data_IF_551646690832
#
_entry.id   IF_551646690832
#
_cell.length_a   1.000
_cell.length_b   1.000
_cell.length_c   1.000
_cell.angle_alpha   90.00
_cell.angle_beta   90.00
_cell.angle_gamma   90.00
#
_symmetry.space_group_name_H-M   'P 1'
#
loop_
_entity.id
_entity.type
_entity.pdbx_description
1 polymer ?
#
# COMPACT_ATOMS: atom_id res chain seq x y z
N UNK A 1 -1.68 25.18 23.23
CA UNK A 1 -1.96 24.74 22.74
C UNK A 1 -0.41 24.39 21.91
N UNK A 2 0.24 23.45 20.71
CA UNK A 2 1.46 22.92 20.23
C UNK A 2 2.31 24.31 19.72
N UNK A 3 3.14 24.09 19.94
CA UNK A 3 4.59 25.20 19.31
C UNK A 3 4.38 24.20 17.94
N UNK A 4 4.71 25.14 16.93
CA UNK A 4 5.33 24.87 15.74
C UNK A 4 6.11 23.56 15.70
N UNK A 5 7.00 24.12 16.78
CA UNK A 5 8.18 22.76 16.68
C UNK A 5 8.10 21.49 17.12
N UNK A 6 6.76 21.42 18.20
CA UNK A 6 5.91 20.44 18.64
C UNK A 6 5.05 20.34 17.67
N UNK A 7 4.23 20.80 16.26
CA UNK A 7 3.87 19.80 15.64
C UNK A 7 4.64 19.36 14.06
N UNK A 8 5.40 20.09 13.57
CA UNK A 8 6.71 19.30 13.44
C UNK A 8 6.91 17.45 14.22
N UNK A 9 7.43 17.91 14.85
CA UNK A 9 7.52 16.13 15.62
C UNK A 9 6.91 15.75 15.35
N UNK A 10 5.41 15.76 15.96
CA UNK A 10 4.50 14.88 15.97
C UNK A 10 4.06 14.23 14.44
N UNK A 11 4.15 15.57 13.61
CA UNK A 11 4.30 15.13 12.07
C UNK A 11 5.12 14.20 11.64
N UNK A 12 6.36 14.32 12.03
CA UNK A 12 7.27 13.37 11.87
C UNK A 12 7.28 11.72 12.75
N UNK A 13 6.83 12.01 13.43
CA UNK A 13 6.47 10.80 13.95
C UNK A 13 5.03 9.76 13.49
N UNK A 14 4.16 10.85 13.17
CA UNK A 14 2.82 9.98 12.36
C UNK A 14 3.31 9.71 11.20
N UNK A 15 4.16 9.95 10.01
CA UNK A 15 4.88 9.76 9.05
C UNK A 15 5.92 8.44 9.26
N UNK A 16 6.66 7.93 10.14
CA UNK A 16 6.77 7.09 10.77
C UNK A 16 6.31 5.51 10.29
N UNK A 17 7.29 5.05 9.62
CA UNK A 17 6.98 3.43 9.19
C UNK A 17 8.19 2.46 9.49
N UNK A 18 7.76 1.24 10.27
CA UNK A 18 8.45 0.34 11.06
C UNK A 18 8.37 -0.81 9.89
N UNK A 19 9.59 -1.06 9.11
CA UNK A 19 9.69 -2.58 8.20
C UNK A 19 9.97 -3.63 9.21
N UNK A 20 8.88 -4.51 9.31
CA UNK A 20 9.07 -5.69 10.27
C UNK A 20 9.16 -7.37 9.60
N UNK A 21 9.08 -8.16 9.72
CA UNK A 21 9.71 -9.07 8.49
C UNK A 21 8.76 -9.68 7.83
N UNK A 22 7.13 -9.70 7.84
CA UNK A 22 6.19 -9.82 6.67
C UNK A 22 6.29 -8.75 5.76
N UNK A 23 6.41 -7.61 6.03
CA UNK A 23 6.87 -6.41 5.08
C UNK A 23 7.99 -6.92 4.40
N UNK A 24 8.98 -6.90 5.25
CA UNK A 24 10.36 -7.20 4.36
C UNK A 24 9.73 -8.14 3.03
N UNK A 25 9.47 -9.54 3.61
CA UNK A 25 8.59 -10.32 2.75
C UNK A 25 8.00 -9.87 1.65
N UNK A 26 6.74 -9.22 1.76
CA UNK A 26 6.24 -8.36 0.70
C UNK A 26 6.92 -8.13 -0.12
N UNK A 27 8.05 -6.51 0.27
CA UNK A 27 8.80 -5.96 -0.33
C UNK A 27 9.59 -6.80 -1.38
N UNK A 28 10.08 -8.04 -0.94
CA UNK A 28 11.10 -8.89 -1.54
C UNK A 28 10.13 -9.62 -2.69
N UNK A 29 8.90 -9.65 -2.59
CA UNK A 29 8.02 -10.17 -3.84
C UNK A 29 8.08 -9.48 -4.51
N UNK A 30 7.32 -8.01 -4.01
CA UNK A 30 7.55 -7.16 -5.33
C UNK A 30 8.68 -6.91 -5.70
N UNK A 31 10.05 -6.84 -5.55
CA UNK A 31 11.65 -7.08 -6.02
C UNK A 31 11.55 -8.45 -7.28
N UNK A 32 11.07 -9.03 -6.64
CA UNK A 32 11.02 -10.20 -7.53
C UNK A 32 10.18 -10.10 -9.01
N UNK A 33 9.06 -9.67 -8.72
CA UNK A 33 8.06 -9.10 -9.36
C UNK A 33 8.62 -7.89 -10.67
N UNK A 34 9.48 -7.08 -9.81
CA UNK A 34 9.72 -6.58 -11.52
C UNK A 34 11.36 -6.78 -11.58
N UNK A 35 12.02 -7.58 -10.98
CA UNK A 35 12.64 -7.88 -12.33
C UNK A 35 12.46 -9.19 -13.13
N UNK A 36 11.27 -9.53 -13.26
CA UNK A 36 10.47 -10.25 -14.09
C UNK A 36 10.83 -9.50 -15.18
N UNK A 37 10.15 -8.61 -15.51
CA UNK A 37 9.97 -7.00 -16.26
C UNK A 37 11.63 -7.70 -17.85
N UNK A 38 11.38 -8.07 -19.02
CA UNK A 38 12.03 -8.26 -20.21
C UNK A 38 12.71 -9.71 -20.31
N UNK A 39 12.14 -10.02 -19.26
CA UNK A 39 12.37 -11.54 -19.47
C UNK A 39 11.57 -12.66 -20.49
N UNK A 40 11.50 -13.86 -20.72
CA UNK A 40 10.77 -14.37 -21.53
C UNK A 40 9.68 -14.97 -20.66
N UNK A 41 8.37 -14.98 -21.37
CA UNK A 41 7.45 -15.82 -20.51
C UNK A 41 6.27 -14.45 -20.16
N UNK A 42 5.21 -15.58 -19.41
CA UNK A 42 4.28 -14.32 -18.78
C UNK A 42 4.46 -14.03 -17.48
N UNK A 43 3.77 -13.00 -17.58
CA UNK A 43 4.36 -11.69 -16.02
C UNK A 43 3.22 -12.34 -14.56
N UNK A 44 3.83 -12.92 -13.93
CA UNK A 44 3.23 -13.03 -12.66
C UNK A 44 2.61 -11.92 -12.01
N UNK A 45 1.48 -12.44 -11.19
CA UNK A 45 0.46 -11.19 -10.35
C UNK A 45 0.67 -11.79 -9.17
N UNK A 46 0.35 -11.15 -8.25
CA UNK A 46 0.33 -10.96 -6.69
C UNK A 46 -0.80 -10.63 -6.27
N UNK A 47 -1.30 -11.09 -5.36
CA UNK A 47 -2.33 -10.43 -4.47
C UNK A 47 -1.74 -9.96 -2.98
N UNK A 48 -1.81 -8.96 -2.69
CA UNK A 48 -2.03 -8.63 -0.64
C UNK A 48 -3.59 -8.52 -0.40
N UNK A 49 -3.64 -9.26 0.37
CA UNK A 49 -4.82 -9.02 0.75
C UNK A 49 -4.99 -8.58 2.77
N UNK A 50 -5.86 -8.01 3.08
CA UNK A 50 -5.84 -7.68 4.75
C UNK A 50 -6.94 -6.89 5.00
N UNK A 51 -7.22 -6.99 6.32
CA UNK A 51 -8.62 -6.36 6.97
C UNK A 51 -8.49 -4.70 6.92
N UNK A 52 -9.45 -3.87 7.10
CA UNK A 52 -8.87 -2.20 7.32
C UNK A 52 -7.98 -1.81 8.35
N UNK A 53 -6.83 -1.14 8.35
CA UNK A 53 -6.12 -0.62 9.37
C UNK A 53 -4.81 -1.49 9.84
N UNK A 54 -4.51 -2.85 8.32
CA UNK A 54 -3.41 -3.76 8.62
C UNK A 54 -2.65 -2.61 8.28
N UNK A 55 -2.30 -1.53 7.27
CA UNK A 55 -1.54 -0.74 6.94
C UNK A 55 -0.76 -1.31 5.25
N UNK A 56 -1.75 -1.88 4.37
CA UNK A 56 -1.77 -2.13 3.75
C UNK A 56 -0.82 -0.97 2.50
N UNK A 57 -1.53 0.58 2.21
CA UNK A 57 -1.88 1.50 1.97
C UNK A 57 -0.53 2.42 2.60
N UNK A 58 0.29 2.36 3.69
CA UNK A 58 1.36 2.66 4.25
C UNK A 58 2.35 1.96 3.50
N UNK A 59 2.38 0.67 3.77
CA UNK A 59 3.00 -0.86 3.06
C UNK A 59 3.70 -0.01 1.42
N UNK A 60 2.41 0.07 0.96
CA UNK A 60 2.35 0.43 -0.70
C UNK A 60 3.15 1.69 -0.87
N UNK A 61 2.58 3.34 0.08
CA UNK A 61 3.53 4.25 0.09
C UNK A 61 4.17 3.92 0.16
N UNK A 62 5.51 3.11 1.27
CA UNK A 62 7.06 3.28 1.67
C UNK A 62 7.48 2.33 0.65
N UNK A 63 7.04 1.42 -0.28
CA UNK A 63 7.87 0.58 -1.55
C UNK A 63 7.87 1.84 -2.45
N UNK A 64 6.60 2.78 -2.74
CA UNK A 64 6.88 3.52 -4.03
C UNK A 64 7.78 4.56 -3.76
N UNK A 65 7.93 4.92 -2.46
CA UNK A 65 9.56 6.14 -2.07
C UNK A 65 10.28 5.42 -2.08
N UNK A 66 10.63 4.20 -2.73
CA UNK A 66 11.82 3.37 -2.98
C UNK A 66 12.41 3.86 -4.20
N UNK A 67 11.22 3.69 -5.21
CA UNK A 67 11.36 3.74 -6.40
C UNK A 67 10.84 5.12 -7.47
N UNK A 68 11.59 6.41 -6.82
CA UNK A 68 10.28 7.88 -7.30
C UNK A 68 11.20 7.64 -9.02
N UNK A 69 10.00 8.48 -9.55
CA UNK A 69 9.73 8.50 -11.15
C UNK A 69 11.55 9.82 -11.60
N UNK A 70 12.09 9.59 -12.04
CA UNK A 70 13.20 10.10 -12.62
C UNK A 70 13.37 10.69 -13.66
N UNK A 71 13.49 11.21 -14.12
CA UNK A 71 13.61 12.02 -15.29
C UNK A 71 14.80 11.45 -16.39
N UNK A 72 15.40 11.00 -17.14
CA UNK A 72 16.58 10.01 -17.85
C UNK A 72 16.23 10.10 -19.42
N UNK A 73 17.35 10.42 -19.38
CA UNK A 73 17.11 11.01 -21.61
C UNK A 73 16.13 11.37 -22.06
N UNK A 74 15.35 12.63 -21.39
CA UNK A 74 14.28 13.28 -21.50
C UNK A 74 12.92 12.48 -21.44
N UNK A 75 12.77 11.45 -21.33
CA UNK A 75 11.78 10.80 -20.82
C UNK A 75 11.70 10.50 -19.47
N UNK A 76 10.32 10.86 -18.69
CA UNK A 76 10.27 10.33 -17.25
C UNK A 76 10.13 8.60 -16.82
N UNK A 77 11.44 8.65 -16.07
CA UNK A 77 11.17 7.15 -16.21
C UNK A 77 10.18 6.87 -14.40
N UNK A 78 9.06 5.83 -14.45
CA UNK A 78 8.46 5.47 -13.59
C UNK A 78 8.51 4.00 -13.14
N UNK A 79 9.81 3.66 -12.36
CA UNK A 79 9.62 2.18 -12.35
C UNK A 79 8.21 1.22 -11.62
N UNK A 80 7.80 2.21 -10.73
CA UNK A 80 6.42 1.72 -9.47
C UNK A 80 4.86 2.60 -10.23
N UNK A 81 4.66 2.03 -10.92
CA UNK A 81 3.23 2.68 -10.65
C UNK A 81 2.34 2.28 -9.33
N UNK A 82 1.60 2.85 -8.97
CA UNK A 82 0.87 2.91 -7.36
C UNK A 82 -0.70 3.61 -8.05
N UNK A 83 -1.47 3.02 -8.22
CA UNK A 83 -3.04 3.13 -8.61
C UNK A 83 -3.92 2.67 -7.62
N UNK A 84 -4.68 3.18 -7.92
CA UNK A 84 -6.12 2.24 -7.27
C UNK A 84 -7.19 1.98 -7.96
N UNK A 85 -8.39 1.14 -7.75
CA UNK A 85 -9.49 1.30 -8.37
C UNK A 85 -10.64 2.20 -8.11
N UNK A 86 -11.02 3.26 -8.67
CA UNK A 86 -12.02 4.09 -8.28
C UNK A 86 -13.37 3.14 -7.90
N UNK A 87 -13.98 3.98 -6.72
CA UNK A 87 -15.40 3.96 -6.73
C UNK A 87 -16.47 3.90 -7.34
N UNK A 88 -17.15 2.80 -8.06
CA UNK A 88 -18.11 2.71 -8.53
C UNK A 88 -17.60 2.33 -10.01
N UNK A 89 -16.58 1.56 -10.25
CA UNK A 89 -15.22 1.24 -11.04
C UNK A 89 -16.16 1.00 -12.89
N UNK A 90 -15.97 1.72 -13.49
CA UNK A 90 -15.81 1.07 -14.88
C UNK A 90 -14.59 1.30 -15.82
N UNK A 91 -14.56 0.52 -16.98
CA UNK A 91 -12.95 0.36 -17.31
C UNK A 91 -12.57 1.73 -18.17
N UNK A 92 -13.47 2.98 -18.22
CA UNK A 92 -12.95 3.94 -18.45
C UNK A 92 -12.39 4.60 -17.70
N UNK A 93 -12.81 4.26 -16.41
CA UNK A 93 -12.50 5.30 -15.36
C UNK A 93 -11.04 4.56 -14.45
N UNK A 94 -11.40 3.21 -14.80
CA UNK A 94 -10.18 2.50 -14.22
C UNK A 94 -8.99 2.97 -15.08
N UNK A 95 -9.21 3.04 -16.23
CA UNK A 95 -7.97 3.13 -16.68
C UNK A 95 -7.68 4.60 -17.56
N UNK A 96 -8.27 5.79 -16.80
CA UNK A 96 -8.22 7.10 -16.78
C UNK A 96 -7.35 7.34 -15.60
N UNK A 97 -7.65 6.19 -14.19
CA UNK A 97 -6.86 6.57 -12.92
C UNK A 97 -5.30 6.21 -13.38
N UNK A 98 -5.08 4.84 -13.75
CA UNK A 98 -3.99 4.48 -14.03
C UNK A 98 -3.07 5.35 -14.78
N UNK A 99 -3.62 5.79 -16.16
CA UNK A 99 -3.12 6.80 -16.78
C UNK A 99 -2.27 8.19 -16.28
N UNK A 100 -3.23 8.85 -14.90
CA UNK A 100 -3.52 10.33 -14.18
C UNK A 100 -2.52 9.77 -13.55
N UNK A 101 -1.84 9.08 -12.72
CA UNK A 101 -1.18 8.19 -11.69
C UNK A 101 0.31 7.97 -12.27
N UNK A 102 0.09 7.28 -13.80
CA UNK A 102 1.45 7.63 -14.42
C UNK A 102 1.99 9.04 -15.07
N UNK A 103 0.84 10.09 -14.52
CA UNK A 103 1.22 11.16 -15.00
C UNK A 103 1.13 11.76 -16.79
N UNK A 104 0.61 10.83 -17.12
CA UNK A 104 -0.03 10.86 -18.87
C UNK A 104 -1.19 11.43 -18.93
N UNK A 105 -2.06 11.74 -17.87
CA UNK A 105 -3.26 12.69 -18.06
C UNK A 105 -2.66 14.06 -17.77
N UNK A 106 -3.35 15.23 -18.50
CA UNK A 106 -2.66 16.35 -18.07
C UNK A 106 -4.23 17.01 -17.50
N UNK A 107 -4.36 17.93 -17.15
CA UNK A 107 -5.57 19.05 -16.52
C UNK A 107 -6.46 18.91 -16.95
N UNK A 108 -6.77 18.32 -18.71
CA UNK A 108 -7.85 18.87 -19.42
C UNK A 108 -8.36 17.23 -19.06
N UNK A 109 -9.04 17.20 -18.51
CA UNK A 109 -10.26 16.63 -18.15
C UNK A 109 -11.51 17.17 -19.24
N UNK A 110 -11.12 17.70 -20.48
CA UNK A 110 -12.23 17.41 -21.57
C UNK A 110 -12.91 16.47 -21.55
N UNK A 111 -14.19 16.23 -21.56
CA UNK A 111 -15.11 15.21 -21.65
C UNK A 111 -15.11 14.23 -22.89
N UNK A 112 -13.91 14.24 -23.50
CA UNK A 112 -13.97 13.22 -24.43
C UNK A 112 -14.41 11.83 -23.91
N UNK A 113 -15.56 11.49 -24.92
CA UNK A 113 -15.60 10.40 -24.97
C UNK A 113 -14.91 9.61 -25.34
N UNK A 114 -13.57 8.65 -25.09
CA UNK A 114 -12.46 8.05 -25.14
C UNK A 114 -13.34 6.39 -24.70
N UNK A 115 -13.37 6.14 -25.59
CA UNK A 115 -13.12 4.25 -25.99
C UNK A 115 -12.30 3.96 -24.92
N UNK A 116 -12.40 3.09 -23.97
CA UNK A 116 -11.67 1.96 -23.40
C UNK A 116 -10.54 0.99 -23.74
N UNK A 117 -10.79 1.58 -25.21
CA UNK A 117 -9.73 0.45 -26.52
C UNK A 117 -8.59 1.61 -26.50
N UNK A 118 -8.74 2.88 -26.74
CA UNK A 118 -7.61 3.91 -26.86
C UNK A 118 -7.22 4.08 -25.67
N UNK A 119 -7.70 4.07 -24.58
CA UNK A 119 -7.53 4.21 -23.10
C UNK A 119 -5.83 3.06 -23.14
N UNK A 120 -6.64 2.29 -23.68
CA UNK A 120 -5.66 0.92 -23.17
C UNK A 120 -4.07 0.68 -23.82
N UNK A 121 -4.59 1.67 -25.48
CA UNK A 121 -3.49 1.08 -26.48
C UNK A 121 -2.74 2.68 -25.28
N UNK A 122 -3.29 3.47 -25.41
CA UNK A 122 -2.63 4.64 -24.79
C UNK A 122 -1.16 4.28 -23.50
N UNK A 123 -2.49 3.44 -22.42
CA UNK A 123 -1.77 3.14 -21.31
C UNK A 123 -0.36 2.34 -21.61
N UNK A 124 -0.69 1.56 -22.25
CA UNK A 124 0.47 -0.04 -22.34
C UNK A 124 1.75 0.92 -23.49
N UNK A 125 1.54 2.09 -23.97
CA UNK A 125 2.69 2.58 -24.43
C UNK A 125 3.25 3.64 -23.35
N UNK A 126 2.79 4.03 -22.83
CA UNK A 126 3.38 5.06 -21.53
C UNK A 126 3.91 4.50 -20.85
N UNK A 127 3.18 2.92 -20.33
CA UNK A 127 3.88 1.99 -19.59
C UNK A 127 5.10 1.83 -20.06
N UNK A 128 5.29 1.26 -21.08
CA UNK A 128 6.32 1.04 -22.14
C UNK A 128 7.72 2.23 -22.10
N UNK A 129 6.62 3.29 -22.12
CA UNK A 129 7.86 4.53 -22.58
C UNK A 129 8.21 4.61 -20.83
N UNK A 130 7.56 4.86 -20.38
CA UNK A 130 8.17 5.08 -18.75
C UNK A 130 8.53 4.17 -17.90
N UNK A 131 9.02 3.30 -18.45
CA UNK A 131 10.04 1.98 -18.13
C UNK A 131 9.15 0.91 -16.90
N UNK A 132 7.99 1.35 -16.85
CA UNK A 132 7.18 0.37 -15.88
C UNK A 132 7.62 -0.53 -15.63
N UNK A 133 7.75 -1.31 -14.66
CA UNK A 133 8.57 -2.40 -13.72
C UNK A 133 7.50 -3.22 -13.25
N UNK A 134 6.35 -2.17 -12.62
CA UNK A 134 5.08 -2.52 -11.46
C UNK A 134 3.92 -1.37 -11.43
N UNK A 135 3.03 -2.21 -11.55
CA UNK A 135 1.90 -1.98 -11.28
C UNK A 135 1.19 -2.56 -9.89
N UNK A 136 1.00 -1.49 -8.92
CA UNK A 136 0.52 -1.57 -7.55
C UNK A 136 -1.05 -1.21 -7.81
N UNK A 137 -1.89 -1.83 -7.88
CA UNK A 137 -3.70 -1.24 -7.72
C UNK A 137 -4.14 -1.58 -6.03
N UNK A 138 -4.25 -0.15 -5.68
CA UNK A 138 -4.71 -0.56 -4.46
C UNK A 138 -6.28 -0.66 -4.62
N UNK A 139 -7.00 -0.70 -3.33
CA UNK A 139 -8.71 -1.07 -3.15
C UNK A 139 -9.26 -1.79 -4.13
N UNK A 140 -8.52 -2.94 -4.72
CA UNK A 140 -9.17 -3.76 -5.45
C UNK A 140 -10.75 -4.99 -5.24
N UNK A 141 -10.98 -4.64 -4.18
CA UNK A 141 -12.07 -5.16 -3.47
C UNK A 141 -13.51 -4.05 -4.44
N UNK A 142 -13.02 -2.96 -4.70
CA UNK A 142 -14.29 -2.19 -5.27
C UNK A 142 -14.59 -2.59 -6.89
N UNK A 143 -13.56 -3.24 -7.62
CA UNK A 143 -14.12 -3.85 -8.39
C UNK A 143 -14.78 -5.20 -7.96
N UNK A 144 -14.90 -5.80 -7.16
CA UNK A 144 -15.44 -6.85 -6.31
C UNK A 144 -16.92 -6.91 -6.26
N UNK A 145 -17.10 -5.94 -5.39
CA UNK A 145 -18.01 -5.04 -4.59
C UNK A 145 -19.15 -4.47 -5.87
N UNK A 146 -18.85 -3.80 -6.41
CA UNK A 146 -19.45 -2.89 -6.93
C UNK A 146 -19.76 -3.11 -8.56
N UNK A 147 -19.22 -4.39 -9.06
CA UNK A 147 -19.49 -4.66 -10.39
C UNK A 147 -19.61 -6.36 -10.20
N UNK A 148 -20.66 -6.83 -10.51
CA UNK A 148 -21.21 -8.13 -10.47
C UNK A 148 -20.97 -8.58 -12.09
N UNK A 149 -20.31 -10.03 -12.53
CA UNK A 149 -20.48 -10.60 -13.89
C UNK A 149 -19.52 -9.96 -14.96
N UNK A 150 -20.44 -9.23 -15.98
CA UNK A 150 -19.96 -9.27 -17.29
C UNK A 150 -19.19 -7.74 -16.93
N UNK A 151 -19.20 -6.84 -15.97
CA UNK A 151 -17.96 -5.22 -16.21
C UNK A 151 -16.73 -6.01 -15.20
N UNK A 152 -17.12 -7.00 -14.45
CA UNK A 152 -15.73 -7.23 -13.21
C UNK A 152 -15.23 -7.66 -14.58
N UNK A 153 -15.61 -8.41 -15.06
CA UNK A 153 -14.96 -9.81 -16.08
C UNK A 153 -13.79 -8.75 -17.17
N UNK A 154 -14.65 -7.81 -17.62
CA UNK A 154 -14.19 -6.53 -18.49
C UNK A 154 -13.43 -6.29 -17.89
N UNK A 155 -13.20 -5.53 -16.83
CA UNK A 155 -11.76 -4.39 -15.97
C UNK A 155 -10.41 -5.62 -16.01
N UNK A 156 -11.33 -6.66 -15.50
CA UNK A 156 -9.80 -7.77 -15.04
C UNK A 156 -9.30 -8.57 -15.88
N UNK A 157 -9.92 -8.83 -17.32
CA UNK A 157 -9.53 -8.87 -18.56
C UNK A 157 -8.58 -8.01 -19.29
N UNK A 158 -9.03 -7.05 -18.90
CA UNK A 158 -8.17 -5.83 -19.50
C UNK A 158 -6.76 -5.27 -18.79
N UNK A 159 -6.87 -5.87 -17.40
CA UNK A 159 -6.56 -5.81 -16.92
C UNK A 159 -4.97 -6.72 -17.05
N UNK A 160 -5.21 -7.93 -17.32
CA UNK A 160 -4.56 -8.95 -17.63
C UNK A 160 -4.17 -8.78 -19.11
N UNK A 161 -4.89 -8.36 -19.93
CA UNK A 161 -4.14 -7.98 -21.33
C UNK A 161 -3.16 -6.81 -21.27
N UNK A 162 -3.21 -5.82 -20.23
CA UNK A 162 -2.13 -4.50 -20.23
C UNK A 162 -0.95 -5.76 -19.60
N UNK A 163 -1.01 -6.57 -18.67
CA UNK A 163 0.22 -7.21 -17.98
C UNK A 163 0.79 -7.98 -18.90
N UNK A 164 -0.03 -8.39 -19.76
CA UNK A 164 0.44 -9.72 -21.48
C UNK A 164 1.45 -8.04 -22.42
N UNK A 165 0.37 -7.24 -22.72
CA UNK A 165 0.81 -6.25 -23.59
C UNK A 165 2.01 -5.56 -23.24
N UNK A 166 2.19 -4.71 -21.84
CA UNK A 166 3.36 -4.16 -21.45
C UNK A 166 4.45 -4.72 -20.44
N UNK A 167 3.76 -6.53 -20.52
CA UNK A 167 5.47 -7.14 -19.99
C UNK A 167 5.56 -6.47 -18.44
N UNK A 168 4.45 -6.34 -17.82
CA UNK A 168 4.52 -5.79 -16.43
C UNK A 168 4.03 -6.52 -15.27
N UNK A 169 4.45 -7.31 -14.45
CA UNK A 169 3.53 -7.71 -13.58
C UNK A 169 3.14 -7.04 -12.62
N UNK A 170 1.40 -7.23 -11.65
CA UNK A 170 0.58 -6.73 -11.20
C UNK A 170 0.12 -7.18 -9.64
N UNK A 171 0.18 -6.25 -8.75
CA UNK A 171 -0.45 -6.57 -7.07
C UNK A 171 -1.34 -6.18 -7.10
N UNK A 172 -2.30 -7.29 -7.06
CA UNK A 172 -3.79 -6.73 -6.68
C UNK A 172 -4.12 -5.99 -4.94
N UNK A 173 -3.86 -5.33 -4.30
CA UNK A 173 -4.01 -5.01 -2.76
C UNK A 173 -5.72 -4.43 -2.27
N UNK A 174 -6.10 -5.55 -1.51
CA UNK A 174 -7.37 -5.08 -0.94
C UNK A 174 -7.67 -5.87 0.21
N UNK A 175 -9.03 -6.12 0.43
CA UNK A 175 -9.61 -7.00 1.79
C UNK A 175 -9.82 -8.06 1.14
N UNK A 176 -9.71 -8.76 2.49
CA UNK A 176 -9.90 -10.15 2.50
C UNK A 176 -10.84 -10.67 1.16
N UNK A 177 -11.71 -10.53 0.92
CA UNK A 177 -12.73 -10.64 -0.18
C UNK A 177 -12.51 -10.24 -1.51
N UNK A 178 -11.45 -9.38 -2.06
CA UNK A 178 -10.81 -9.38 -2.73
C UNK A 178 -10.09 -10.71 -3.82
N UNK A 179 -9.68 -12.19 -2.47
CA UNK A 179 -9.33 -13.06 -3.03
C UNK A 179 -10.61 -13.56 -4.14
N UNK A 180 -11.60 -13.22 -4.34
CA UNK A 180 -12.74 -13.84 -5.04
C UNK A 180 -12.18 -13.65 -6.39
N UNK A 181 -10.77 -13.13 -6.90
CA UNK A 181 -10.72 -12.73 -8.21
C UNK A 181 -9.59 -13.70 -8.68
N UNK A 182 -9.45 -14.36 -7.91
CA UNK A 182 -8.82 -16.00 -8.37
C UNK A 182 -9.65 -17.28 -8.02
N UNK A 183 -10.80 -16.68 -8.42
CA UNK A 183 -11.54 -17.76 -8.79
C UNK A 183 -11.91 -18.07 -10.15
N UNK A 184 -11.28 -16.12 -11.01
CA UNK A 184 -11.76 -16.36 -12.15
C UNK A 184 -10.62 -17.33 -12.80
N UNK A 185 -10.79 -18.41 -13.59
CA UNK A 185 -9.79 -19.04 -14.46
C UNK A 185 -8.64 -18.46 -14.38
N UNK A 186 -9.02 -17.25 -15.16
CA UNK A 186 -7.50 -16.53 -15.76
C UNK A 186 -6.90 -15.58 -15.06
N UNK A 187 -6.85 -15.44 -13.98
CA UNK A 187 -6.17 -14.76 -13.19
C UNK A 187 -5.55 -15.79 -12.37
N UNK A 188 -6.42 -17.08 -11.92
CA UNK A 188 -6.20 -18.17 -11.03
C UNK A 188 -5.10 -18.85 -11.34
N UNK A 189 -4.27 -18.63 -12.38
CA UNK A 189 -3.71 -19.07 -13.21
C UNK A 189 -1.71 -18.06 -13.11
N UNK A 190 -2.24 -16.77 -12.82
CA UNK A 190 -1.29 -15.42 -12.96
C UNK A 190 -0.98 -15.15 -11.12
N UNK A 191 -1.99 -15.81 -10.25
CA UNK A 191 -1.38 -15.45 -9.23
C UNK A 191 -0.70 -16.29 -8.03
N UNK A 192 0.41 -16.27 -8.92
CA UNK A 192 1.21 -17.18 -8.22
C UNK A 192 1.48 -16.61 -7.07
N UNK A 193 1.61 -15.72 -6.67
CA UNK A 193 2.16 -15.31 -5.03
C UNK A 193 0.51 -14.84 -4.08
N UNK A 194 0.55 -15.11 -3.04
CA UNK A 194 -0.69 -14.67 -2.35
C UNK A 194 -0.21 -14.41 -1.04
N UNK A 195 0.06 -13.53 -0.25
CA UNK A 195 0.03 -12.95 1.18
C UNK A 195 -1.10 -11.98 1.14
N UNK A 196 -1.05 -12.52 2.77
CA UNK A 196 -1.86 -11.31 3.77
C UNK A 196 -1.39 -10.63 4.78
N UNK A 197 -1.71 -9.83 4.79
CA UNK A 197 -1.06 -8.70 5.66
C UNK A 197 -2.17 -8.95 7.16
N UNK A 198 -1.95 -9.66 8.16
CA UNK A 198 -3.12 -9.80 9.29
C UNK A 198 -3.18 -8.60 10.41
N UNK A 199 -4.28 -8.75 11.34
CA UNK A 199 -3.44 -8.52 12.26
C UNK A 199 -2.55 -8.95 12.89
N UNK A 200 -1.90 -8.37 13.90
CA UNK A 200 -1.29 -8.96 14.82
C UNK A 200 -1.57 -10.11 16.11
N UNK A 201 -1.33 -10.76 16.48
CA UNK A 201 -1.75 -11.69 17.04
C UNK A 201 -0.77 -12.18 18.39
N UNK A 202 -0.66 -12.05 19.42
CA UNK A 202 0.10 -12.17 20.47
C UNK A 202 0.23 -14.23 20.87
N UNK A 203 -1.00 -14.92 20.43
CA UNK A 203 -1.08 -16.18 20.65
C UNK A 203 -0.02 -16.95 19.39
N UNK A 204 0.21 -16.35 18.37
CA UNK A 204 0.81 -16.55 17.15
C UNK A 204 2.68 -16.04 17.12
N UNK A 205 2.28 -14.94 17.25
CA UNK A 205 3.40 -14.17 16.74
C UNK A 205 3.74 -13.00 18.02
N UNK A 206 3.91 -13.12 19.54
CA UNK A 206 4.13 -11.91 20.04
C UNK A 206 5.18 -11.10 19.51
N UNK A 207 6.57 -11.79 18.68
CA UNK A 207 7.75 -11.13 19.06
C UNK A 207 7.47 -9.87 17.72
N UNK A 208 6.51 -10.10 16.81
CA UNK A 208 6.23 -9.07 15.71
C UNK A 208 5.57 -7.92 15.98
N UNK A 209 4.70 -7.99 17.25
CA UNK A 209 3.92 -6.69 17.97
C UNK A 209 4.74 -6.36 18.64
N UNK A 210 5.94 -6.70 19.57
CA UNK A 210 6.87 -6.35 20.52
C UNK A 210 7.65 -5.46 19.64
N UNK A 211 8.44 -5.90 18.00
CA UNK A 211 9.47 -5.20 17.48
C UNK A 211 8.55 -3.90 17.02
N UNK A 212 7.70 -4.27 16.31
CA UNK A 212 6.75 -2.93 16.03
C UNK A 212 6.77 -2.18 17.15
N UNK A 213 5.83 -2.18 18.47
CA UNK A 213 6.42 -1.15 19.33
C UNK A 213 7.41 -0.47 19.72
N UNK A 214 8.79 -1.49 19.73
CA UNK A 214 9.99 -1.14 20.14
C UNK A 214 10.46 -0.12 19.17
N UNK A 215 10.35 -0.40 17.77
CA UNK A 215 10.37 0.68 16.78
C UNK A 215 9.51 1.58 16.59
N UNK A 216 8.93 1.38 17.01
CA UNK A 216 7.83 2.85 16.79
C UNK A 216 8.54 3.84 18.58
N UNK A 217 8.62 3.03 19.61
CA UNK A 217 9.39 3.79 20.48
C UNK A 217 10.56 4.22 20.29
N UNK A 218 11.34 3.83 19.63
CA UNK A 218 13.17 4.22 19.22
C UNK A 218 12.37 5.67 17.76
N UNK A 219 11.15 5.66 17.81
CA UNK A 219 10.96 6.87 16.52
C UNK A 219 10.47 7.93 17.33
N UNK A 220 9.95 7.88 18.47
CA UNK A 220 9.04 8.74 18.89
C UNK A 220 10.31 10.03 19.22
N UNK A 221 9.73 11.30 19.72
CA UNK A 221 10.35 12.55 19.25
C UNK A 221 10.76 12.73 20.70
N UNK A 222 11.30 11.88 21.31
CA UNK A 222 11.37 12.31 23.02
C UNK A 222 13.02 12.31 22.93
N UNK A 223 13.87 13.10 23.86
CA UNK A 223 15.16 12.69 24.30
C UNK A 223 15.52 11.64 24.78
N UNK A 224 14.75 11.29 25.81
CA UNK A 224 14.67 9.97 26.24
C UNK A 224 14.09 8.87 25.67
N UNK A 225 14.22 7.63 25.21
CA UNK A 225 13.42 7.08 24.66
C UNK A 225 12.49 6.01 25.25
N UNK A 226 11.26 6.22 24.69
CA UNK A 226 10.99 5.04 26.33
C UNK A 226 10.35 3.89 26.27
N UNK A 227 10.42 3.04 27.49
CA UNK A 227 10.24 1.85 27.12
C UNK A 227 9.02 1.04 27.28
N UNK A 228 8.43 0.64 25.79
CA UNK A 228 7.45 0.03 25.52
C UNK A 228 7.34 -1.38 25.62
N UNK A 229 8.46 -2.03 25.91
CA UNK A 229 8.41 -3.48 25.62
C UNK A 229 8.02 -4.30 27.25
N UNK A 230 7.79 -3.37 28.18
CA UNK A 230 7.64 -4.25 29.43
C UNK A 230 6.11 -4.63 29.12
N UNK A 231 6.03 -6.23 29.64
CA UNK A 231 5.05 -7.00 29.33
C UNK A 231 3.60 -6.36 29.62
N UNK A 232 3.39 -5.95 30.27
CA UNK A 232 2.08 -5.33 31.29
C UNK A 232 1.95 -4.30 29.79
N UNK A 233 2.45 -3.40 29.45
CA UNK A 233 2.81 -2.56 28.41
C UNK A 233 2.18 -2.73 26.94
N UNK A 234 2.89 -3.59 26.33
CA UNK A 234 2.93 -4.56 25.49
C UNK A 234 1.13 -5.48 25.60
N UNK A 235 0.88 -5.80 26.76
CA UNK A 235 -1.13 -6.20 27.20
C UNK A 235 -2.05 -5.15 27.09
N UNK A 236 -1.34 -4.25 27.45
CA UNK A 236 -2.66 -3.02 27.53
C UNK A 236 -2.34 -2.52 26.04
N UNK A 237 -1.57 -1.75 25.21
CA UNK A 237 -1.25 -1.62 23.86
C UNK A 237 -1.85 -2.70 23.11
N UNK A 238 -2.07 -3.98 23.01
CA UNK A 238 -2.68 -5.09 22.11
C UNK A 238 -3.70 -4.74 22.71
N UNK A 239 -4.78 -4.67 23.74
CA UNK A 239 -5.85 -4.75 24.73
C UNK A 239 -6.67 -3.99 23.78
N UNK A 240 -6.28 -2.78 23.96
CA UNK A 240 -7.02 -1.58 22.97
C UNK A 240 -6.59 -1.45 21.38
N UNK A 241 -5.60 -1.90 20.99
CA UNK A 241 -5.86 -2.14 19.74
C UNK A 241 -6.04 -3.43 18.81
N UNK A 242 -6.48 -4.04 19.77
CA UNK A 242 -6.75 -5.57 19.43
C UNK A 242 -5.81 -5.86 18.16
N UNK A 243 -4.52 -5.67 18.01
CA UNK A 243 -3.86 -6.08 16.72
C UNK A 243 -3.77 -5.42 15.78
N UNK A 244 -4.87 -4.23 15.70
CA UNK A 244 -4.90 -3.33 14.71
C UNK A 244 -4.12 -2.68 14.45
N UNK A 245 -2.88 -2.80 13.41
CA UNK A 245 -1.68 -1.30 13.35
C UNK A 245 -2.82 0.47 13.26
N UNK A 246 -3.74 0.37 12.77
CA UNK A 246 -4.32 1.87 12.48
C UNK A 246 -4.57 2.24 13.93
N UNK A 247 -5.43 1.25 14.29
CA UNK A 247 -5.63 1.65 16.37
C UNK A 247 -4.49 1.85 16.89
N UNK A 248 -3.52 0.78 17.17
CA UNK A 248 -2.21 1.30 17.72
C UNK A 248 -1.51 2.19 17.26
N UNK A 249 -1.79 3.02 16.22
CA UNK A 249 -0.66 4.25 15.53
C UNK A 249 -1.46 5.27 16.21
N UNK A 250 -2.79 5.27 16.32
CA UNK A 250 -3.54 6.57 16.72
C UNK A 250 -3.84 6.61 18.39
N UNK A 251 -3.67 5.57 19.28
CA UNK A 251 -3.27 5.35 20.13
C UNK A 251 -1.68 6.16 20.83
N UNK A 252 -0.96 5.79 20.16
CA UNK A 252 0.42 6.21 20.12
C UNK A 252 0.62 7.55 19.99
N UNK A 253 0.13 8.03 18.61
CA UNK A 253 0.42 9.43 18.27
C UNK A 253 -0.37 10.64 18.99
N UNK A 254 -1.85 10.11 19.66
CA UNK A 254 -2.58 10.66 20.93
C UNK A 254 -1.39 11.11 22.69
N UNK A 255 -0.98 9.46 22.45
CA UNK A 255 0.05 9.85 23.72
C UNK A 255 1.12 10.44 23.54
N UNK A 256 1.91 10.37 22.37
CA UNK A 256 3.08 11.56 21.74
C UNK A 256 2.26 13.38 21.65
N UNK A 257 1.03 13.03 21.23
CA UNK A 257 0.67 14.46 21.36
C UNK A 257 0.74 15.18 22.85
N UNK A 258 0.18 14.62 23.76
CA UNK A 258 -0.05 14.44 25.09
C UNK A 258 1.20 14.90 26.01
N UNK A 259 2.16 13.83 25.76
CA UNK A 259 3.64 14.31 26.37
C UNK A 259 4.28 15.34 25.59
N UNK A 260 3.95 16.05 24.34
CA UNK A 260 4.54 17.16 23.90
C UNK A 260 4.04 18.06 24.50
N UNK A 261 2.61 18.17 24.73
CA UNK A 261 1.65 19.39 25.25
C UNK A 261 2.78 19.46 26.70
N UNK A 262 3.00 18.24 27.31
CA UNK A 262 3.62 18.37 29.00
C UNK A 262 4.96 18.61 28.45
N UNK A 263 5.52 19.31 27.86
CA UNK A 263 6.43 19.05 27.55
C UNK A 263 7.83 17.96 28.35
N UNK A 264 7.03 16.54 28.11
CA UNK A 264 7.94 15.59 28.65
C UNK A 264 9.23 15.06 28.05
N UNK A 265 10.12 14.64 28.92
CA UNK A 265 11.19 14.61 28.33
C UNK A 265 11.42 13.13 27.52
N UNK A 266 9.62 11.91 27.87
CA UNK A 266 10.06 11.04 27.46
C UNK A 266 8.00 10.54 27.61
N UNK A 267 7.97 9.42 26.84
CA UNK A 267 6.39 9.09 27.17
C UNK A 267 6.51 8.13 28.22
N UNK A 268 4.72 8.42 29.41
CA UNK A 268 5.04 7.70 30.73
C UNK A 268 3.47 7.32 30.69
N UNK A 269 3.19 6.51 31.16
CA UNK A 269 1.94 5.81 31.87
C UNK A 269 0.80 6.60 31.87
N UNK A 270 0.86 7.26 32.41
CA UNK A 270 -0.21 8.81 32.29
C UNK A 270 -0.43 9.32 31.05
N UNK A 271 0.35 9.53 30.37
CA UNK A 271 0.10 9.88 28.95
C UNK A 271 -0.58 8.72 27.52
N UNK A 272 -0.30 7.36 27.65
CA UNK A 272 -1.67 6.20 27.46
C UNK A 272 -3.00 5.62 28.23
N UNK A 273 -3.28 6.71 28.63
CA UNK A 273 -4.92 7.01 28.86
C UNK A 273 -5.68 7.33 27.64
#
# INVERSE_FOLDING_TARGET
>A
MLTDKQKEKLNEFRDVFIEYPIISTVFNDFDRLRLGKGLAGEKPCMLLNGDTGTGKTALIKQYKERYLPQFINGVMNHPVLVSRIPSNPTLESTLAELLKDLGQLGSTERKLRINGTRLTTSLIKCLKTCGTELIIIDEFQELIEHNQGKKRREIANRLKYINDEAGVSIVLVGMPWAEKIADEPQWSSRLLVRRQLPYFKLSENPKHFVQLIIGLANRMPFTEKPNLSEQATVFALFSLSKGCFRTLKYFLDDAVLYALMDNAKTLTTKHLV
#
